data_IF_319521573621
#
_entry.id   IF_319521573621
#
_cell.length_a   1.000
_cell.length_b   1.000
_cell.length_c   1.000
_cell.angle_alpha   90.00
_cell.angle_beta   90.00
_cell.angle_gamma   90.00
#
_symmetry.space_group_name_H-M   'P 1'
#
loop_
_entity.id
_entity.type
_entity.pdbx_description
1 polymer ?
#
# COMPACT_ATOMS: atom_id res chain seq x y z
N UNK A 1 -15.57 22.75 23.31
CA UNK A 1 -15.50 22.27 22.10
C UNK A 1 -15.94 20.96 21.28
N UNK A 2 -16.72 21.22 20.16
CA UNK A 2 -16.99 20.17 19.27
C UNK A 2 -16.67 19.21 19.14
N UNK A 3 -17.18 17.89 18.73
CA UNK A 3 -16.00 16.49 18.90
C UNK A 3 -15.58 16.78 17.64
N UNK A 4 -16.07 17.64 16.11
CA UNK A 4 -16.02 18.35 15.08
C UNK A 4 -14.26 18.72 15.44
N UNK A 5 -13.99 19.46 16.05
CA UNK A 5 -12.64 20.69 16.27
C UNK A 5 -11.76 19.68 16.46
N UNK A 6 -12.37 18.68 17.41
CA UNK A 6 -10.85 17.51 18.27
C UNK A 6 -10.39 16.76 17.70
N UNK A 7 -11.22 15.90 16.63
CA UNK A 7 -10.19 15.14 15.09
C UNK A 7 -9.71 15.40 14.65
N UNK A 8 -9.69 16.47 14.19
CA UNK A 8 -8.99 17.77 12.52
C UNK A 8 -8.00 18.30 13.53
N UNK A 9 -8.04 18.52 14.74
CA UNK A 9 -6.44 19.15 15.61
C UNK A 9 -5.66 17.80 15.76
N UNK A 10 -6.23 16.52 16.44
CA UNK A 10 -5.69 15.34 16.37
C UNK A 10 -5.00 14.85 15.10
N UNK A 11 -5.65 15.15 13.80
CA UNK A 11 -5.24 14.78 12.36
C UNK A 11 -4.03 15.84 12.27
N UNK A 12 -4.11 17.12 12.24
CA UNK A 12 -2.85 18.01 11.94
C UNK A 12 -1.81 17.49 12.88
N UNK A 13 -1.84 17.43 14.17
CA UNK A 13 -0.49 17.50 15.26
C UNK A 13 0.12 15.39 14.44
N UNK A 14 -0.70 14.86 13.98
CA UNK A 14 -0.28 13.32 13.69
C UNK A 14 0.51 13.48 12.04
N UNK A 15 0.09 14.44 11.71
CA UNK A 15 0.35 14.65 10.04
C UNK A 15 2.12 15.60 10.26
N UNK A 16 2.27 16.18 11.16
CA UNK A 16 3.46 17.09 11.24
C UNK A 16 4.70 16.78 11.01
N UNK A 17 5.27 15.32 11.05
CA UNK A 17 6.24 14.71 10.49
C UNK A 17 6.22 14.24 8.92
N UNK A 18 5.21 14.08 8.63
CA UNK A 18 4.75 14.18 7.23
C UNK A 18 5.02 15.04 6.67
N UNK A 19 4.26 15.86 6.59
CA UNK A 19 4.24 17.41 6.20
C UNK A 19 5.60 17.62 6.04
N UNK A 20 6.41 17.89 7.29
CA UNK A 20 8.06 18.11 7.28
C UNK A 20 8.94 17.51 6.06
N UNK A 21 8.90 16.58 5.32
CA UNK A 21 8.54 16.04 4.11
C UNK A 21 8.31 16.96 3.23
N UNK A 22 7.06 17.52 2.94
CA UNK A 22 6.64 18.40 1.85
C UNK A 22 7.22 19.72 2.13
N UNK A 23 8.42 20.11 1.56
CA UNK A 23 9.16 20.92 1.59
C UNK A 23 8.52 22.28 1.27
N UNK A 24 7.84 22.04 -0.09
CA UNK A 24 6.77 23.32 -0.31
C UNK A 24 5.16 23.91 0.02
N UNK A 25 5.06 25.02 0.32
CA UNK A 25 4.01 25.60 1.49
C UNK A 25 2.93 25.00 1.04
N UNK A 26 2.71 25.04 -0.34
CA UNK A 26 1.12 24.78 -1.06
C UNK A 26 0.76 23.29 -0.60
N UNK A 27 1.74 22.62 -0.95
CA UNK A 27 1.83 21.02 -0.54
C UNK A 27 1.38 20.79 0.92
N UNK A 28 2.18 21.70 1.78
CA UNK A 28 1.92 21.42 3.53
C UNK A 28 0.36 21.90 3.75
N UNK A 29 -0.17 22.68 2.49
CA UNK A 29 -1.42 22.89 3.25
C UNK A 29 -2.41 22.13 2.49
N UNK A 30 -2.00 21.58 1.44
CA UNK A 30 -3.33 20.34 0.54
C UNK A 30 -3.12 19.26 1.22
N UNK A 31 -2.02 18.63 1.71
CA UNK A 31 -1.95 17.29 2.52
C UNK A 31 -2.87 16.99 3.23
N UNK A 32 -3.15 17.74 4.53
CA UNK A 32 -4.07 17.61 5.39
C UNK A 32 -5.66 17.64 4.89
N UNK A 33 -5.59 18.33 3.79
CA UNK A 33 -6.76 18.56 3.74
C UNK A 33 -7.40 17.33 3.03
N UNK A 34 -6.50 17.02 1.86
CA UNK A 34 -6.84 15.70 1.07
C UNK A 34 -7.17 14.22 2.32
N UNK A 35 -5.99 14.28 3.32
CA UNK A 35 -6.06 13.02 4.33
C UNK A 35 -7.78 13.19 4.66
N UNK A 36 -7.96 14.60 5.08
CA UNK A 36 -8.82 14.57 5.96
C UNK A 36 -10.39 14.27 5.29
N UNK A 37 -10.42 14.68 4.07
CA UNK A 37 -11.26 14.38 2.87
C UNK A 37 -11.27 12.93 2.41
N UNK A 38 -10.33 12.27 2.79
CA UNK A 38 -10.34 10.79 2.47
C UNK A 38 -10.77 9.92 3.97
N UNK A 39 -10.40 10.27 5.48
CA UNK A 39 -11.08 9.76 6.46
C UNK A 39 -12.34 10.30 6.81
N UNK A 40 -12.60 11.80 6.81
CA UNK A 40 -12.95 12.23 7.08
C UNK A 40 -14.49 12.09 6.70
N UNK A 41 -15.73 12.58 6.99
CA UNK A 41 -17.34 12.71 7.05
C UNK A 41 -18.02 12.94 5.44
N UNK A 42 -17.89 12.22 4.75
CA UNK A 42 -18.60 12.12 3.64
C UNK A 42 -18.51 11.21 2.40
N UNK A 43 -19.31 10.31 1.83
CA UNK A 43 -19.57 9.12 0.69
C UNK A 43 -18.61 9.28 -0.43
N UNK A 44 -18.38 10.42 -0.90
CA UNK A 44 -17.47 9.87 -2.37
C UNK A 44 -16.04 10.95 -2.27
N UNK A 45 -15.25 9.98 -2.38
CA UNK A 45 -13.55 10.06 -1.97
C UNK A 45 -13.27 10.74 -3.57
N UNK A 46 -13.99 10.86 -4.38
CA UNK A 46 -13.37 11.51 -5.30
C UNK A 46 -12.58 13.13 -4.72
N UNK A 47 -11.42 13.69 -6.00
CA UNK A 47 -11.32 15.16 -5.81
C UNK A 47 -12.27 16.29 -5.71
N UNK A 48 -13.22 16.31 -6.74
CA UNK A 48 -14.38 17.53 -6.60
C UNK A 48 -15.04 17.03 -5.24
N UNK A 49 -15.63 16.11 -4.91
CA UNK A 49 -16.24 16.04 -3.94
C UNK A 49 -15.47 16.19 -2.77
N UNK A 50 -14.15 15.99 -2.61
CA UNK A 50 -13.22 16.18 -1.28
C UNK A 50 -13.07 17.80 -1.12
N UNK A 51 -12.87 18.48 -2.38
CA UNK A 51 -12.83 19.92 -2.65
C UNK A 51 -13.54 20.55 -2.66
N UNK A 52 -14.82 20.46 -2.70
CA UNK A 52 -16.15 20.69 -2.50
C UNK A 52 -16.64 20.98 -0.87
N UNK A 53 -16.21 20.07 -0.32
CA UNK A 53 -16.33 20.42 1.15
C UNK A 53 -15.02 20.91 1.75
N UNK A 54 -14.28 20.78 1.42
CA UNK A 54 -13.11 20.95 2.44
C UNK A 54 -12.00 22.47 2.18
N UNK A 55 -12.23 22.58 0.49
CA UNK A 55 -11.01 23.83 -0.04
C UNK A 55 -11.95 24.05 -1.47
N UNK A 56 -13.14 24.73 -1.33
CA UNK A 56 -13.84 24.83 -2.27
C UNK A 56 -13.78 25.76 -3.55
N UNK A 57 -12.60 26.72 -2.90
CA UNK A 57 -11.83 27.79 -3.66
C UNK A 57 -10.49 27.23 -4.20
N UNK A 58 -10.03 26.13 -4.04
CA UNK A 58 -8.69 25.63 -4.11
C UNK A 58 -8.50 24.32 -5.15
N UNK A 59 -9.83 24.06 -5.75
CA UNK A 59 -9.65 22.83 -6.30
C UNK A 59 -8.63 22.11 -7.47
N UNK A 60 -8.08 23.47 -7.83
CA UNK A 60 -6.99 23.62 -8.65
C UNK A 60 -5.68 22.76 -7.93
N UNK A 61 -5.51 23.74 -6.82
CA UNK A 61 -4.60 23.45 -6.02
C UNK A 61 -4.42 22.01 -5.73
N UNK A 62 -5.50 21.83 -5.16
CA UNK A 62 -5.84 19.99 -4.20
C UNK A 62 -5.54 19.17 -5.66
N UNK A 63 -6.03 19.26 -6.91
CA UNK A 63 -5.84 18.62 -7.48
C UNK A 63 -4.37 18.32 -8.52
N UNK A 64 -3.74 19.79 -8.29
CA UNK A 64 -2.19 19.83 -8.22
C UNK A 64 -1.57 19.21 -7.24
N UNK A 65 -1.94 19.00 -5.95
CA UNK A 65 -1.26 18.18 -5.18
C UNK A 65 -1.36 16.87 -5.73
N UNK A 66 -2.40 15.92 -5.65
CA UNK A 66 -2.69 14.71 -5.88
C UNK A 66 -2.07 14.13 -7.42
N UNK A 67 -2.37 14.64 -8.31
CA UNK A 67 -2.36 14.60 -9.32
C UNK A 67 -1.20 14.42 -10.42
N UNK A 68 -0.65 15.98 -10.13
CA UNK A 68 0.31 16.50 -11.24
C UNK A 68 1.77 16.97 -10.33
N UNK A 69 2.10 17.14 -8.86
CA UNK A 69 2.62 17.70 -7.71
C UNK A 69 4.09 16.63 -7.62
N UNK A 70 4.98 17.11 -8.36
CA UNK A 70 6.47 16.47 -8.35
C UNK A 70 6.60 16.37 -6.64
N UNK A 71 5.82 15.30 -5.76
CA UNK A 71 6.65 14.96 -4.44
C UNK A 71 6.89 14.09 -4.58
N UNK A 72 8.46 13.48 -4.15
CA UNK A 72 9.43 11.94 -3.29
C UNK A 72 8.67 11.82 -2.33
N UNK A 73 8.06 10.43 -2.62
CA UNK A 73 7.25 9.76 -1.94
C UNK A 73 8.02 8.48 -0.61
N UNK A 74 9.38 8.54 -1.28
CA UNK A 74 10.18 7.76 -0.34
C UNK A 74 10.10 8.32 1.03
N UNK A 75 10.15 9.58 1.15
CA UNK A 75 10.60 10.00 2.36
C UNK A 75 9.23 10.38 3.45
N UNK A 76 8.01 9.85 2.65
CA UNK A 76 6.59 9.72 3.68
C UNK A 76 6.53 8.21 3.51
N UNK A 77 7.20 7.14 2.68
CA UNK A 77 6.80 6.07 3.53
C UNK A 77 8.00 5.82 4.54
N UNK A 78 9.01 5.99 4.58
CA UNK A 78 9.42 6.34 5.76
C UNK A 78 9.23 6.79 7.19
N UNK A 79 8.45 7.62 6.74
CA UNK A 79 8.03 7.98 8.14
C UNK A 79 6.59 7.35 8.01
N UNK A 80 5.84 6.89 7.57
CA UNK A 80 4.95 5.73 8.01
C UNK A 80 5.44 4.33 8.15
N UNK A 81 6.67 4.30 7.88
CA UNK A 81 7.20 2.62 8.80
C UNK A 81 7.72 3.22 10.29
N UNK A 82 8.15 4.50 9.74
CA UNK A 82 8.60 4.87 11.61
C UNK A 82 7.64 4.93 12.25
N UNK A 83 6.59 6.02 11.77
CA UNK A 83 4.98 5.86 13.08
C UNK A 83 4.74 4.27 13.34
N UNK A 84 4.45 3.25 12.38
CA UNK A 84 3.87 2.19 12.49
C UNK A 84 4.67 1.22 13.62
N UNK A 85 6.11 1.32 13.29
CA UNK A 85 7.00 0.42 14.17
C UNK A 85 6.92 1.00 15.61
N UNK A 86 6.51 2.42 16.07
CA UNK A 86 6.54 3.08 17.37
C UNK A 86 5.48 2.24 17.87
N UNK A 87 3.99 2.59 17.25
CA UNK A 87 2.64 2.23 17.42
C UNK A 87 2.61 0.69 18.22
N UNK A 88 3.16 0.22 17.00
CA UNK A 88 3.00 -1.28 16.82
C UNK A 88 4.11 -2.07 16.70
N UNK A 89 5.14 -1.76 16.33
CA UNK A 89 5.98 -2.60 16.40
C UNK A 89 6.86 -3.52 17.71
N UNK A 90 7.64 -4.12 16.95
CA UNK A 90 8.18 -4.91 18.70
C UNK A 90 8.46 -6.66 18.35
N UNK A 91 9.01 -7.37 19.21
CA UNK A 91 9.11 -8.70 19.32
C UNK A 91 7.43 -9.45 19.13
N UNK A 92 6.55 -8.34 19.69
CA UNK A 92 5.15 -9.61 19.45
C UNK A 92 4.34 -8.87 18.15
N UNK A 93 5.27 -7.66 17.41
CA UNK A 93 4.20 -7.56 16.23
C UNK A 93 4.21 -9.00 15.33
N UNK A 94 3.46 -8.74 14.43
CA UNK A 94 3.54 -9.56 13.47
C UNK A 94 3.21 -8.76 12.20
N UNK A 95 4.08 -9.61 11.04
CA UNK A 95 3.70 -8.76 9.36
C UNK A 95 3.00 -9.66 8.43
N UNK A 96 1.58 -9.21 8.30
CA UNK A 96 0.94 -10.12 7.54
C UNK A 96 1.30 -9.94 6.20
N UNK A 97 1.72 -10.04 5.51
CA UNK A 97 1.76 -10.32 3.82
C UNK A 97 0.26 -11.03 3.16
N UNK A 98 0.05 -10.05 2.29
CA UNK A 98 -1.62 -10.35 1.59
C UNK A 98 -1.59 -9.59 0.50
N UNK A 99 -2.42 -10.23 -0.30
CA UNK A 99 -2.88 -9.09 -1.78
C UNK A 99 -4.29 -8.53 -1.83
N UNK A 100 -4.28 -7.21 -1.96
CA UNK A 100 -5.90 -7.04 -2.01
C UNK A 100 -6.43 -6.67 -3.29
N UNK A 101 -7.23 -7.02 -3.56
CA UNK A 101 -8.41 -6.67 -5.46
C UNK A 101 -9.20 -5.61 -5.47
N UNK A 102 -8.68 -4.81 -5.92
CA UNK A 102 -9.65 -3.81 -6.54
C UNK A 102 -10.47 -3.73 -7.59
N UNK A 103 -11.81 -3.76 -7.56
CA UNK A 103 -12.55 -4.46 -8.90
C UNK A 103 -12.61 -3.20 -9.56
N UNK A 104 -12.38 -3.07 -10.88
CA UNK A 104 -12.64 -2.19 -11.76
C UNK A 104 -14.03 -2.43 -12.92
N UNK A 105 -13.90 -1.62 -13.43
CA UNK A 105 -14.25 -1.27 -14.72
C UNK A 105 -13.77 -0.27 -15.90
N UNK A 106 -14.11 -0.87 -16.77
CA UNK A 106 -12.81 -0.29 -17.94
C UNK A 106 -10.84 -0.78 -17.80
N UNK A 107 -10.33 -0.58 -18.99
CA UNK A 107 -8.97 -0.73 -19.22
C UNK A 107 -7.76 -0.06 -18.55
N UNK A 108 -8.19 1.65 -18.15
CA UNK A 108 -7.36 2.56 -18.25
C UNK A 108 -6.72 2.45 -17.10
N UNK A 109 -6.93 1.93 -15.81
CA UNK A 109 -6.23 2.18 -14.44
C UNK A 109 -4.97 0.87 -14.44
N UNK A 110 -3.89 1.01 -14.27
CA UNK A 110 -2.68 0.76 -14.53
C UNK A 110 -2.66 -0.26 -13.52
N UNK A 111 -2.18 -1.44 -14.29
CA UNK A 111 -2.21 -2.83 -13.77
C UNK A 111 -3.64 -3.55 -13.44
N UNK A 112 -4.77 -2.74 -14.60
CA UNK A 112 -5.80 -3.55 -14.20
C UNK A 112 -5.64 -4.65 -15.31
N UNK A 113 -6.24 -5.87 -15.10
CA UNK A 113 -6.49 -7.11 -15.83
C UNK A 113 -7.27 -8.18 -15.30
N UNK A 114 -7.81 -9.32 -15.75
CA UNK A 114 -8.04 -10.42 -15.51
C UNK A 114 -7.27 -10.88 -14.20
N UNK A 115 -7.70 -10.49 -13.19
CA UNK A 115 -7.14 -11.64 -12.24
C UNK A 115 -8.12 -12.11 -10.73
N UNK A 116 -7.52 -13.39 -10.18
CA UNK A 116 -8.15 -13.61 -9.16
C UNK A 116 -8.51 -12.69 -7.93
N UNK A 117 -10.20 -12.17 -8.12
CA UNK A 117 -10.31 -11.12 -6.67
C UNK A 117 -11.03 -11.93 -5.90
N UNK A 118 -10.25 -11.98 -4.54
CA UNK A 118 -10.66 -12.75 -3.54
C UNK A 118 -12.18 -11.84 -2.78
N UNK A 119 -12.19 -10.87 -3.04
CA UNK A 119 -13.48 -10.12 -2.46
C UNK A 119 -14.54 -10.45 -3.41
N UNK A 120 -14.44 -10.84 -4.80
CA UNK A 120 -15.24 -11.70 -5.56
C UNK A 120 -15.45 -13.19 -5.31
N UNK A 121 -14.62 -13.62 -4.78
CA UNK A 121 -14.68 -14.93 -4.88
C UNK A 121 -14.48 -15.86 -6.44
N UNK A 122 -13.57 -14.77 -7.76
CA UNK A 122 -13.74 -15.42 -9.05
C UNK A 122 -12.54 -14.30 -9.36
N UNK A 123 -12.32 -14.67 -10.62
CA UNK A 123 -11.88 -14.06 -11.49
C UNK A 123 -12.21 -12.86 -11.85
N UNK A 124 -11.57 -11.97 -12.03
CA UNK A 124 -12.34 -10.34 -12.22
C UNK A 124 -11.41 -9.30 -12.78
N UNK A 125 -11.88 -8.07 -13.48
CA UNK A 125 -11.18 -7.28 -14.06
C UNK A 125 -10.79 -6.36 -12.91
N UNK A 126 -9.63 -6.11 -12.28
CA UNK A 126 -9.57 -5.57 -11.18
C UNK A 126 -7.74 -5.36 -11.41
N UNK A 127 -7.55 -4.47 -10.42
CA UNK A 127 -5.93 -3.99 -10.13
C UNK A 127 -5.36 -5.00 -8.65
N UNK A 128 -4.56 -5.38 -8.63
CA UNK A 128 -4.13 -6.08 -6.94
C UNK A 128 -2.72 -5.19 -6.85
N UNK A 129 -2.87 -5.09 -5.61
CA UNK A 129 -2.36 -4.55 -4.28
C UNK A 129 -1.54 -5.39 -3.21
N UNK A 130 0.00 -5.78 -3.65
CA UNK A 130 0.81 -6.80 -2.18
C UNK A 130 0.46 -5.82 -1.34
N UNK A 131 0.01 -6.02 -0.33
CA UNK A 131 0.47 -5.42 0.67
C UNK A 131 0.72 -6.43 2.03
N UNK A 132 1.59 -5.20 2.52
CA UNK A 132 2.09 -5.61 4.21
C UNK A 132 1.36 -4.99 5.37
N UNK A 133 0.74 -5.64 6.36
CA UNK A 133 0.25 -4.98 7.26
C UNK A 133 1.13 -5.44 8.69
N UNK A 134 1.88 -4.10 9.44
CA UNK A 134 2.41 -4.48 10.72
C UNK A 134 1.04 -4.21 11.73
N UNK A 135 1.11 -5.39 12.60
CA UNK A 135 -0.32 -6.10 13.64
C UNK A 135 0.60 -6.34 14.82
N UNK A 136 -0.12 -5.72 16.27
CA UNK A 136 -0.05 -6.50 17.27
C UNK A 136 -1.14 -5.95 18.03
N UNK A 137 -1.29 -6.96 19.08
CA UNK A 137 -2.77 -6.84 19.42
C UNK A 137 -3.99 -6.95 18.54
N UNK A 138 -4.56 -5.99 18.58
CA UNK A 138 -6.12 -6.02 17.96
C UNK A 138 -6.04 -4.83 16.59
N UNK A 139 -4.42 -4.34 16.78
CA UNK A 139 -4.49 -2.64 16.08
C UNK A 139 -3.44 -3.40 14.45
N UNK A 140 -4.21 -3.66 13.51
CA UNK A 140 -3.61 -3.13 12.69
C UNK A 140 -3.21 -2.03 11.94
N UNK A 141 -2.23 -1.90 11.00
CA UNK A 141 -1.84 -0.85 10.61
C UNK A 141 -0.76 -1.20 9.08
N UNK A 142 -1.93 -1.09 7.74
CA UNK A 142 -1.23 -1.20 6.44
C UNK A 142 0.05 0.11 6.68
N UNK A 143 1.26 -0.75 6.45
CA UNK A 143 2.36 -0.17 6.28
C UNK A 143 2.73 0.18 4.08
N UNK A 144 2.46 -0.62 3.83
CA UNK A 144 2.76 -0.53 1.96
C UNK A 144 1.52 -1.10 1.57
N UNK A 145 1.22 -0.92 0.06
CA UNK A 145 0.58 -1.15 -1.29
C UNK A 145 1.43 -1.03 -2.23
N UNK A 146 2.04 -1.97 -2.99
CA UNK A 146 2.12 -2.20 -4.29
C UNK A 146 1.62 -2.77 -5.09
N UNK A 147 1.32 -2.04 -6.34
CA UNK A 147 0.48 -2.46 -7.60
C UNK A 147 1.31 -3.92 -8.35
N UNK A 148 0.90 -4.54 -8.52
CA UNK A 148 1.03 -5.61 -9.21
C UNK A 148 0.55 -5.57 -10.72
N UNK A 149 1.90 -5.48 -11.92
CA UNK A 149 1.18 -5.17 -13.11
C UNK A 149 1.39 -6.61 -13.65
N UNK A 150 0.19 -7.38 -14.35
CA UNK A 150 0.09 -8.59 -14.74
C UNK A 150 0.58 -8.22 -16.36
N UNK A 151 0.60 -9.70 -17.02
CA UNK A 151 1.54 -10.33 -18.00
C UNK A 151 0.92 -9.10 -19.18
N UNK A 152 0.03 -8.91 -19.12
CA UNK A 152 -1.34 -8.22 -20.36
C UNK A 152 -0.97 -6.49 -20.17
N UNK A 153 -0.01 -6.27 -19.10
CA UNK A 153 0.48 -4.82 -19.15
C UNK A 153 2.07 -4.96 -19.23
N UNK A 154 2.75 -5.89 -18.80
CA UNK A 154 4.71 -5.97 -19.07
C UNK A 154 4.60 -6.38 -20.75
N UNK A 155 3.81 -6.85 -21.06
CA UNK A 155 4.35 -6.71 -22.22
C UNK A 155 3.56 -6.13 -23.43
N UNK A 156 3.48 -5.13 -23.19
CA UNK A 156 2.73 -3.77 -23.99
C UNK A 156 3.45 -2.59 -23.18
N UNK A 157 4.60 -2.22 -23.92
CA UNK A 157 5.55 -1.06 -23.37
C UNK A 157 4.96 0.20 -23.68
N UNK A 158 3.85 0.60 -25.58
CA UNK A 158 3.28 1.43 -25.49
C UNK A 158 2.36 1.77 -24.44
N UNK A 159 1.51 0.52 -23.60
CA UNK A 159 0.88 0.96 -22.79
C UNK A 159 1.62 1.49 -21.35
N UNK A 160 2.09 1.16 -21.01
CA UNK A 160 2.77 1.24 -19.92
C UNK A 160 3.57 2.64 -20.06
N UNK A 161 3.96 3.19 -20.90
CA UNK A 161 4.68 4.57 -21.11
C UNK A 161 3.76 5.62 -21.31
N UNK A 162 2.44 5.57 -22.21
CA UNK A 162 1.09 6.08 -21.92
C UNK A 162 0.49 6.37 -20.50
N UNK A 163 0.41 4.86 -19.72
CA UNK A 163 0.16 5.42 -18.19
C UNK A 163 1.23 5.69 -17.21
N UNK A 164 2.27 6.38 -17.69
CA UNK A 164 3.07 6.77 -17.21
C UNK A 164 4.10 6.22 -16.33
N UNK A 165 3.50 4.43 -16.48
CA UNK A 165 4.39 3.48 -15.44
C UNK A 165 6.18 3.73 -15.18
N UNK A 166 6.57 4.06 -14.48
CA UNK A 166 7.99 4.01 -14.08
C UNK A 166 8.88 2.55 -14.95
N UNK A 167 10.02 2.85 -15.79
CA UNK A 167 10.89 2.23 -16.40
C UNK A 167 11.32 1.17 -15.30
N UNK A 168 11.58 1.41 -14.19
CA UNK A 168 11.80 0.21 -13.32
C UNK A 168 11.05 -0.36 -12.39
N UNK A 169 9.63 -0.60 -12.92
CA UNK A 169 8.67 -1.18 -12.66
C UNK A 169 8.22 -2.05 -14.55
N UNK A 170 8.88 -2.32 -15.74
CA UNK A 170 8.80 -2.73 -17.17
C UNK A 170 9.14 -3.90 -16.70
N UNK A 171 9.77 -4.67 -15.27
CA UNK A 171 9.87 -6.18 -15.44
C UNK A 171 8.48 -7.04 -14.80
N UNK A 172 8.79 -8.18 -15.65
CA UNK A 172 7.83 -9.35 -15.00
C UNK A 172 8.23 -9.95 -13.30
N UNK A 173 7.66 -9.44 -12.66
CA UNK A 173 7.30 -9.44 -10.89
C UNK A 173 6.21 -10.18 -10.65
N UNK A 174 6.61 -11.80 -10.26
CA UNK A 174 5.32 -12.72 -9.19
C UNK A 174 4.86 -11.17 -7.98
N UNK A 175 3.47 -11.52 -7.29
CA UNK A 175 3.63 -10.87 -6.11
C UNK A 175 4.36 -11.80 -5.24
N UNK A 176 5.21 -13.13 -5.01
CA UNK A 176 6.15 -12.87 -3.73
C UNK A 176 7.25 -12.13 -3.92
N UNK A 177 7.73 -12.29 -5.25
CA UNK A 177 8.75 -11.30 -5.68
C UNK A 177 8.80 -9.49 -5.09
N UNK A 178 7.90 -9.56 -5.28
CA UNK A 178 7.03 -7.82 -4.83
C UNK A 178 7.31 -8.09 -2.89
N UNK A 179 6.64 -9.17 -2.86
CA UNK A 179 5.91 -9.45 -0.86
C UNK A 179 7.48 -9.46 -0.79
N UNK A 180 8.45 -9.77 -1.05
CA UNK A 180 10.23 -10.25 -0.31
C UNK A 180 11.00 -9.35 -0.83
N UNK A 181 10.69 -8.80 -1.67
CA UNK A 181 11.64 -6.84 -1.63
C UNK A 181 11.25 -5.92 -1.02
N UNK A 182 9.80 -5.64 -0.66
CA UNK A 182 9.16 -4.88 0.35
C UNK A 182 9.66 -5.39 1.56
N UNK A 183 9.43 -6.80 1.48
CA UNK A 183 10.00 -7.10 3.44
C UNK A 183 11.33 -6.86 3.36
N UNK A 184 12.34 -6.77 2.67
CA UNK A 184 13.74 -6.57 2.87
C UNK A 184 13.70 -5.10 2.91
N UNK A 185 13.23 -4.08 2.26
CA UNK A 185 13.20 -2.86 2.56
C UNK A 185 12.77 -2.12 3.33
N UNK A 186 11.34 -2.78 4.20
CA UNK A 186 11.21 -2.75 6.01
C UNK A 186 11.84 -3.03 6.53
N UNK A 187 12.43 -4.20 6.26
CA UNK A 187 13.56 -4.34 7.18
C UNK A 187 14.69 -3.52 7.45
N UNK A 188 15.17 -3.16 6.38
CA UNK A 188 16.47 -2.46 6.11
C UNK A 188 15.89 -0.69 6.99
N UNK A 189 14.51 -0.38 6.62
CA UNK A 189 14.27 0.80 7.41
C UNK A 189 14.11 0.85 9.04
N UNK A 190 14.31 -0.38 9.21
CA UNK A 190 14.36 -0.75 10.59
C UNK A 190 12.92 -1.32 11.53
N UNK A 191 11.68 -1.59 10.67
CA UNK A 191 10.29 -2.08 11.37
C UNK A 191 11.03 -3.35 11.73
N UNK A 192 10.25 -3.60 13.05
CA UNK A 192 10.30 -4.60 13.94
C UNK A 192 9.45 -5.08 14.29
N UNK A 193 9.38 -6.73 13.98
CA UNK A 193 8.05 -7.81 14.09
C UNK A 193 8.97 -9.06 14.78
N UNK A 194 8.47 -9.95 15.39
CA UNK A 194 8.62 -10.84 15.57
C UNK A 194 8.32 -12.52 14.60
N UNK A 195 7.52 -12.33 13.97
CA UNK A 195 7.24 -13.23 13.07
C UNK A 195 6.80 -12.46 11.58
N UNK A 196 6.24 -13.52 10.42
CA UNK A 196 5.57 -13.10 9.74
C UNK A 196 4.49 -14.52 9.05
N UNK A 197 3.34 -13.64 8.56
CA UNK A 197 2.23 -14.11 8.61
C UNK A 197 1.75 -14.03 6.90
N UNK A 198 1.50 -15.40 6.43
CA UNK A 198 0.82 -14.72 5.02
C UNK A 198 -0.15 -16.34 4.81
N UNK A 199 -1.14 -15.90 3.42
CA UNK A 199 -1.94 -16.63 3.13
C UNK A 199 -1.36 -17.41 2.29
N UNK A 200 -2.11 -18.74 1.60
CA UNK A 200 -2.03 -19.53 0.57
C UNK A 200 -1.85 -19.89 -0.55
N UNK A 201 -1.83 -18.28 -0.79
CA UNK A 201 -1.63 -17.60 -2.19
C UNK A 201 -0.12 -17.24 -2.67
N UNK A 202 0.33 -16.35 -1.17
CA UNK A 202 2.17 -16.65 -0.94
C UNK A 202 2.37 -17.98 -0.58
N UNK A 203 2.16 -18.63 0.38
CA UNK A 203 2.45 -19.99 0.74
C UNK A 203 2.83 -21.24 0.13
N UNK A 204 1.79 -21.22 -1.33
CA UNK A 204 2.29 -22.43 -2.15
C UNK A 204 3.46 -22.49 -3.14
N UNK A 205 4.72 -20.61 -2.95
CA UNK A 205 5.91 -20.92 -3.47
C UNK A 205 6.80 -21.35 -2.71
N UNK A 206 7.49 -22.27 -2.65
CA UNK A 206 8.61 -22.48 -2.31
C UNK A 206 9.95 -21.70 -2.04
N UNK A 207 10.38 -20.86 -3.34
CA UNK A 207 10.86 -20.06 -3.13
C UNK A 207 10.91 -18.86 -1.97
N UNK A 208 9.33 -18.63 -2.09
CA UNK A 208 9.14 -17.74 -0.89
C UNK A 208 9.14 -18.09 0.70
N UNK A 209 8.59 -19.50 0.86
CA UNK A 209 8.92 -19.47 1.86
C UNK A 209 10.61 -20.29 2.48
N UNK A 210 11.33 -20.76 1.40
CA UNK A 210 12.63 -21.02 1.47
C UNK A 210 13.71 -19.49 1.73
N UNK A 211 13.18 -18.18 1.34
CA UNK A 211 13.56 -16.97 1.48
C UNK A 211 13.12 -16.66 2.86
N UNK A 212 11.87 -16.65 3.46
CA UNK A 212 11.56 -16.37 4.68
C UNK A 212 12.31 -17.00 6.08
N UNK A 213 12.98 -18.40 5.53
CA UNK A 213 13.74 -19.25 6.50
C UNK A 213 15.41 -18.41 6.15
N UNK A 214 15.90 -18.15 4.97
CA UNK A 214 16.85 -17.41 5.25
C UNK A 214 17.10 -16.44 5.29
N UNK A 215 16.11 -15.35 5.75
CA UNK A 215 16.09 -13.85 6.54
C UNK A 215 16.00 -14.40 7.69
N UNK A 216 15.92 -15.41 8.11
CA UNK A 216 15.99 -16.25 9.73
C UNK A 216 14.93 -15.68 10.45
N UNK A 217 13.99 -15.51 9.76
CA UNK A 217 12.35 -15.22 10.22
C UNK A 217 11.34 -15.88 10.71
N UNK A 218 10.81 -16.06 12.11
CA UNK A 218 9.63 -17.04 12.15
C UNK A 218 8.92 -16.78 11.08
N UNK A 219 8.32 -17.84 10.70
CA UNK A 219 7.21 -17.14 9.73
C UNK A 219 5.95 -18.60 9.80
N UNK A 220 4.50 -18.00 9.78
CA UNK A 220 3.46 -19.31 9.37
C UNK A 220 3.17 -18.90 8.22
N UNK A 221 2.75 -19.53 7.01
CA UNK A 221 2.19 -19.56 5.73
C UNK A 221 0.90 -20.42 5.42
N UNK A 222 0.30 -20.02 4.84
CA UNK A 222 -1.01 -21.02 4.61
C UNK A 222 -0.20 -21.55 3.74
N UNK A 223 -0.74 -23.58 3.58
CA UNK A 223 -0.74 -24.07 2.15
C UNK A 223 -1.62 -24.70 1.92
N UNK A 224 -2.15 -25.25 0.25
CA UNK A 224 -2.80 -25.87 -0.04
C UNK A 224 -2.97 -27.56 0.28
N UNK A 225 -4.31 -27.92 0.47
CA UNK A 225 -3.79 -29.69 1.21
C UNK A 225 -3.37 -30.60 0.60
N UNK A 226 -3.44 -30.04 -1.51
CA UNK A 226 -2.44 -31.03 -1.67
C UNK A 226 -0.91 -31.03 -2.29
N UNK A 227 -0.23 -30.05 -1.64
CA UNK A 227 0.91 -29.59 -1.82
C UNK A 227 1.63 -30.52 -1.33
N UNK A 228 3.02 -30.95 -1.63
CA UNK A 228 4.03 -31.99 -1.01
C UNK A 228 4.89 -30.67 -0.39
N UNK A 229 4.74 -31.22 0.57
CA UNK A 229 6.06 -30.30 1.70
C UNK A 229 7.12 -31.06 1.91
N UNK A 230 7.12 -32.38 1.42
CA UNK A 230 8.51 -32.77 1.48
C UNK A 230 9.40 -32.78 0.00
N UNK A 231 10.68 -33.05 -0.36
CA UNK A 231 11.31 -33.59 -1.06
C UNK A 231 11.08 -35.10 -0.96
N UNK A 232 11.02 -35.69 -2.36
CA UNK A 232 10.80 -37.41 -2.54
C UNK A 232 12.00 -37.47 -1.96
#
# INVERSE_FOLDING_TARGET
MSPSVAWERGLQSWLEPFLAHLHHPARRRMGPLYVAGLIGPGERKSLQPIAARLAPADYDQLHHFVAVGPWDEAPLEAELLAQANRLVGGPEAVLVIDDTALPKKGIHSVGVGPQYAGALGKKANCQTLVSLTLAKDEVPIPILLRLFLPDTWIHDPKRLQHAGVPEAFWTERSKPEIALAELERIMQAGVSFGAVLADAGYGISAPFRQALSALGLLWAVGTVRIQKVYPP
#
